data_IF_588735024216
#
_entry.id   IF_588735024216
#
_cell.length_a   1.000
_cell.length_b   1.000
_cell.length_c   1.000
_cell.angle_alpha   90.00
_cell.angle_beta   90.00
_cell.angle_gamma   90.00
#
_symmetry.space_group_name_H-M   'P 1'
#
loop_
_entity.id
_entity.type
_entity.pdbx_description
1 polymer ?
#
# COMPACT_ATOMS: atom_id res chain seq x y z
N UNK A 1 -12.21 -6.98 3.71
CA UNK A 1 -12.84 -8.50 4.55
C UNK A 1 -12.48 -8.08 5.67
N UNK A 2 -13.35 -8.37 6.81
CA UNK A 2 -13.20 -9.03 8.02
C UNK A 2 -13.02 -10.18 8.37
N UNK A 3 -12.12 -10.58 9.34
CA UNK A 3 -11.48 -11.72 9.50
C UNK A 3 -11.70 -11.52 11.16
N UNK A 4 -12.15 -12.70 11.80
CA UNK A 4 -12.02 -12.92 13.37
C UNK A 4 -11.08 -14.27 13.57
N UNK A 5 -10.08 -13.74 14.43
CA UNK A 5 -9.53 -14.66 14.99
C UNK A 5 -9.52 -15.15 16.25
N UNK A 6 -9.36 -16.31 16.48
CA UNK A 6 -9.97 -16.54 17.85
C UNK A 6 -8.51 -16.43 18.77
N UNK A 7 -8.89 -15.60 20.39
CA UNK A 7 -7.89 -15.05 20.70
C UNK A 7 -7.18 -13.92 20.63
N UNK A 8 -7.53 -13.63 19.01
CA UNK A 8 -6.98 -12.11 18.60
C UNK A 8 -8.06 -11.09 18.54
N UNK A 9 -8.85 -10.96 18.18
CA UNK A 9 -10.05 -10.70 17.70
C UNK A 9 -10.53 -9.98 16.56
N UNK A 10 -11.34 -9.22 15.85
CA UNK A 10 -11.02 -8.97 14.74
C UNK A 10 -10.00 -8.34 14.22
N UNK A 11 -9.49 -8.60 12.72
CA UNK A 11 -9.01 -7.89 11.60
C UNK A 11 -9.46 -7.61 10.36
N UNK A 12 -8.85 -6.29 9.81
CA UNK A 12 -9.61 -6.94 8.41
C UNK A 12 -8.31 -7.07 7.43
N UNK A 13 -8.50 -7.82 6.50
CA UNK A 13 -7.90 -7.87 5.06
C UNK A 13 -8.37 -7.20 3.59
N UNK A 14 -6.99 -6.76 3.15
CA UNK A 14 -8.04 -5.69 1.75
C UNK A 14 -6.69 -6.20 0.68
N UNK A 15 -7.45 -6.98 -0.39
CA UNK A 15 -6.93 -7.56 -1.38
C UNK A 15 -6.59 -6.13 -2.52
N UNK A 16 -5.71 -5.73 -2.65
CA UNK A 16 -5.58 -4.36 -3.26
C UNK A 16 -4.65 -4.61 -4.83
N UNK A 17 -5.13 -3.64 -6.03
CA UNK A 17 -4.54 -3.61 -6.97
C UNK A 17 -4.45 -2.21 -7.62
N UNK A 18 -3.34 -1.81 -7.37
CA UNK A 18 -3.02 -0.35 -7.71
C UNK A 18 -2.91 0.00 -9.05
N UNK A 19 -3.00 1.15 -9.50
CA UNK A 19 -3.38 1.32 -11.19
C UNK A 19 -1.97 1.20 -11.41
N UNK A 20 -1.80 0.55 -12.86
CA UNK A 20 -0.85 0.68 -13.68
C UNK A 20 -0.05 1.56 -14.14
N UNK A 21 -0.97 2.38 -14.45
CA UNK A 21 -0.40 3.72 -15.10
C UNK A 21 0.70 4.53 -14.04
N UNK A 22 1.48 5.22 -14.01
CA UNK A 22 2.39 6.14 -13.51
C UNK A 22 1.56 7.70 -12.99
N UNK A 23 0.93 8.24 -14.28
CA UNK A 23 0.74 9.43 -13.63
C UNK A 23 -0.54 9.12 -12.54
N UNK A 24 -0.75 8.31 -12.48
CA UNK A 24 -2.21 7.72 -11.61
C UNK A 24 -1.30 6.99 -10.28
N UNK A 25 -0.91 7.50 -9.41
CA UNK A 25 0.25 6.99 -8.67
C UNK A 25 -0.67 7.51 -7.65
N UNK A 26 -0.04 9.34 -7.36
CA UNK A 26 -1.08 9.65 -6.95
C UNK A 26 -2.37 9.11 -5.92
N UNK A 27 -3.46 8.76 -7.24
CA UNK A 27 -4.49 8.48 -6.72
C UNK A 27 -4.22 6.85 -6.38
N UNK A 28 -3.48 6.06 -6.37
CA UNK A 28 -3.38 4.73 -5.97
C UNK A 28 -2.83 5.27 -4.12
N UNK A 29 -2.24 6.16 -3.66
CA UNK A 29 -1.65 6.59 -2.75
C UNK A 29 -2.78 7.04 -1.90
N UNK A 30 -3.37 7.75 -2.38
CA UNK A 30 -4.66 8.59 -1.79
C UNK A 30 -5.68 7.43 -1.69
N UNK A 31 -6.08 6.77 -2.37
CA UNK A 31 -7.11 5.43 -2.15
C UNK A 31 -6.44 4.42 -0.67
N UNK A 32 -5.08 4.54 -1.16
CA UNK A 32 -4.55 3.52 -0.06
C UNK A 32 -4.80 4.66 1.63
N UNK A 33 -5.02 5.59 1.55
CA UNK A 33 -5.28 6.39 3.09
C UNK A 33 -7.17 6.44 3.42
N UNK A 34 -7.72 6.56 2.09
CA UNK A 34 -8.69 6.50 1.79
C UNK A 34 -9.08 4.86 2.17
N UNK A 35 -8.53 3.57 2.38
CA UNK A 35 -9.11 2.59 2.54
C UNK A 35 -8.53 2.15 4.50
N UNK A 36 -7.32 2.95 4.86
CA UNK A 36 -6.92 3.10 6.00
C UNK A 36 -8.08 3.76 7.17
N UNK A 37 -8.91 4.83 6.35
CA UNK A 37 -9.81 5.54 6.81
C UNK A 37 -10.82 5.31 7.42
N UNK A 38 -10.89 3.95 6.56
CA UNK A 38 -12.74 3.47 6.78
C UNK A 38 -12.77 2.40 7.74
N UNK A 39 -11.48 1.93 8.56
CA UNK A 39 -11.85 1.29 9.41
C UNK A 39 -10.56 1.48 10.51
N UNK A 40 -10.83 1.85 11.96
CA UNK A 40 -9.72 1.68 12.91
C UNK A 40 -9.03 0.16 13.18
N UNK A 41 -9.71 -1.39 12.82
CA UNK A 41 -9.44 -2.54 13.01
C UNK A 41 -7.96 -2.47 12.58
N UNK A 42 -7.30 -3.88 13.14
CA UNK A 42 -5.94 -4.51 12.74
C UNK A 42 -5.63 -4.48 10.94
N UNK A 43 -5.02 -3.64 10.29
CA UNK A 43 -5.13 -3.92 8.93
C UNK A 43 -3.96 -4.57 8.16
N UNK A 44 -4.04 -6.00 7.16
CA UNK A 44 -3.46 -6.07 6.61
C UNK A 44 -3.77 -6.09 5.10
N UNK A 45 -2.82 -5.07 4.05
CA UNK A 45 -3.26 -5.38 2.73
C UNK A 45 -2.25 -6.07 1.95
N UNK A 46 -2.91 -6.71 0.94
CA UNK A 46 -1.70 -7.72 0.14
C UNK A 46 -2.36 -7.80 -1.46
N UNK A 47 -1.88 -8.07 -2.34
CA UNK A 47 -2.03 -7.78 -3.35
C UNK A 47 -0.74 -7.48 -4.71
N UNK A 48 -1.35 -6.41 -5.52
CA UNK A 48 -0.26 -5.64 -6.71
C UNK A 48 -0.58 -4.16 -6.73
N UNK A 49 0.50 -3.83 -5.66
CA UNK A 49 0.50 -2.25 -5.65
C UNK A 49 1.20 -1.20 -6.99
N UNK A 50 1.79 -2.26 -8.33
CA UNK A 50 2.24 -1.74 -9.00
C UNK A 50 3.57 -0.19 -8.86
N UNK A 51 3.93 -0.02 -7.51
CA UNK A 51 4.70 0.74 -7.06
C UNK A 51 6.06 -0.12 -6.58
N UNK A 52 7.10 0.29 -6.14
CA UNK A 52 8.74 -0.16 -5.37
C UNK A 52 8.58 0.75 -4.45
N UNK A 53 8.94 0.10 -3.31
CA UNK A 53 9.01 0.74 -2.50
C UNK A 53 10.82 1.03 -2.42
N UNK A 54 11.81 0.09 -2.32
CA UNK A 54 12.77 0.80 -2.68
C UNK A 54 13.43 0.49 -3.97
N UNK A 55 14.46 1.77 -4.59
CA UNK A 55 15.43 0.96 -5.63
C UNK A 55 16.11 -0.22 -5.49
N UNK A 56 16.18 -1.13 -4.22
CA UNK A 56 16.74 -2.20 -4.50
C UNK A 56 15.42 -3.28 -4.82
N UNK A 57 14.17 -2.88 -4.81
CA UNK A 57 13.66 -4.01 -5.59
C UNK A 57 13.03 -3.80 -6.74
N UNK A 58 14.35 -2.89 -7.66
CA UNK A 58 13.86 -2.77 -9.06
C UNK A 58 14.92 -3.50 -9.71
N UNK A 59 14.08 -4.40 -10.42
CA UNK A 59 15.32 -5.04 -11.02
C UNK A 59 15.01 -5.04 -12.82
N UNK A 60 16.07 -3.49 -13.10
CA UNK A 60 15.99 -3.42 -14.23
C UNK A 60 17.22 -2.71 -14.45
N UNK A 61 17.57 -2.05 -15.79
CA UNK A 61 19.24 -1.06 -15.81
C UNK A 61 18.78 0.45 -15.34
N UNK A 62 18.02 0.88 -15.62
CA UNK A 62 17.45 2.27 -15.24
C UNK A 62 17.07 2.56 -14.35
N UNK A 63 17.64 3.62 -13.93
CA UNK A 63 17.08 3.66 -11.99
C UNK A 63 15.23 3.72 -11.67
N UNK A 64 14.39 4.20 -10.88
CA UNK A 64 12.79 4.56 -11.16
C UNK A 64 13.31 5.74 -10.42
N UNK A 65 12.48 6.50 -10.50
CA UNK A 65 12.07 8.03 -10.13
C UNK A 65 12.31 7.87 -8.36
N UNK A 66 12.97 8.31 -7.68
CA UNK A 66 12.94 8.24 -6.28
C UNK A 66 11.36 9.26 -6.05
N UNK A 67 11.04 10.08 -6.66
CA UNK A 67 10.10 10.50 -5.62
C UNK A 67 8.75 9.71 -5.99
N UNK A 68 8.62 8.36 -6.80
CA UNK A 68 7.63 7.43 -7.01
C UNK A 68 7.93 6.24 -5.47
N UNK A 69 9.41 6.29 -5.00
CA UNK A 69 9.81 5.57 -3.86
C UNK A 69 9.37 5.98 -2.99
N UNK A 70 9.39 7.33 -2.56
CA UNK A 70 8.87 8.60 -1.42
C UNK A 70 7.84 8.36 -1.18
N UNK A 71 6.92 8.66 -2.10
CA UNK A 71 5.52 8.85 -2.40
C UNK A 71 5.11 7.23 -1.68
N UNK A 72 5.18 6.36 -1.79
CA UNK A 72 4.97 5.69 -1.85
C UNK A 72 5.09 5.09 -0.56
N UNK A 73 6.57 5.46 -0.28
CA UNK A 73 6.86 5.01 1.32
C UNK A 73 5.98 5.61 2.41
N UNK A 74 5.93 6.89 1.93
CA UNK A 74 5.00 8.21 2.57
C UNK A 74 3.48 7.33 2.94
N UNK A 75 2.68 6.93 1.91
CA UNK A 75 1.45 6.54 2.06
C UNK A 75 1.37 5.50 2.56
N UNK A 76 2.21 4.28 2.85
CA UNK A 76 2.94 3.35 3.53
C UNK A 76 2.82 3.75 4.94
N UNK A 77 3.75 4.83 4.68
CA UNK A 77 3.95 5.12 6.77
C UNK A 77 2.27 5.78 7.32
N UNK A 78 1.58 6.43 6.65
CA UNK A 78 0.62 7.14 7.13
C UNK A 78 -0.43 6.03 7.05
N UNK A 79 -0.55 5.33 6.58
CA UNK A 79 -1.29 4.20 6.98
C UNK A 79 -1.00 3.02 7.71
N UNK A 80 0.21 3.55 8.95
CA UNK A 80 0.69 2.46 9.42
C UNK A 80 0.90 1.43 9.48
N UNK A 81 1.10 0.93 7.79
CA UNK A 81 1.53 -0.21 7.40
C UNK A 81 3.14 -0.84 7.49
N UNK A 82 3.70 -0.82 8.32
CA UNK A 82 4.70 -1.53 8.49
C UNK A 82 5.37 -2.78 9.23
#
# INVERSE_FOLDING_TARGET
MIVEEEGKGEWRITCYYGYPERSRRRQTWELLRELQDMSDLPWCIMGDFNDLFSQEDKKGTHPHPNWLCNGFRSAVSDCDLT
#
